data_IF_077637773307
#
_entry.id   IF_077637773307
#
_cell.length_a   1.000
_cell.length_b   1.000
_cell.length_c   1.000
_cell.angle_alpha   90.00
_cell.angle_beta   90.00
_cell.angle_gamma   90.00
#
_symmetry.space_group_name_H-M   'P 1'
#
loop_
_entity.id
_entity.type
_entity.pdbx_description
1 polymer ?
#
# COMPACT_ATOMS: atom_id res chain seq x y z
N UNK A 1 -8.06 -10.13 7.18
CA UNK A 1 -7.62 -9.36 5.76
C UNK A 1 -8.70 -10.08 5.34
N UNK A 2 -9.20 -9.91 3.71
CA UNK A 2 -9.56 -10.75 3.07
C UNK A 2 -9.32 -11.91 2.45
N UNK A 3 -10.09 -12.98 2.93
CA UNK A 3 -9.58 -14.22 2.37
C UNK A 3 -9.84 -15.11 0.98
N UNK A 4 -9.34 -14.85 -0.53
CA UNK A 4 -9.25 -15.44 -1.40
C UNK A 4 -9.80 -16.93 -1.53
N UNK A 5 -9.54 -17.55 -0.29
CA UNK A 5 -10.19 -18.91 -0.65
C UNK A 5 -11.54 -19.00 -0.56
N UNK A 6 -12.56 -18.14 0.32
CA UNK A 6 -13.69 -17.84 0.39
C UNK A 6 -14.35 -16.80 -0.07
N UNK A 7 -13.53 -16.02 -0.39
CA UNK A 7 -14.71 -14.69 -1.19
C UNK A 7 -13.93 -14.60 -2.69
N UNK A 8 -14.79 -14.91 -3.69
CA UNK A 8 -13.96 -14.53 -4.59
C UNK A 8 -13.71 -13.28 -5.68
N UNK A 9 -13.10 -13.09 -6.04
CA UNK A 9 -12.13 -11.77 -6.61
C UNK A 9 -13.21 -11.33 -7.93
N UNK A 10 -14.59 -10.67 -7.68
CA UNK A 10 -15.61 -10.43 -8.56
C UNK A 10 -15.10 -9.20 -9.50
N UNK A 11 -14.41 -8.73 -8.99
CA UNK A 11 -13.72 -7.19 -10.62
C UNK A 11 -12.21 -7.35 -10.46
N UNK A 12 -11.82 -6.91 -11.37
CA UNK A 12 -10.08 -6.98 -11.63
C UNK A 12 -9.18 -5.91 -11.19
N UNK A 13 -9.47 -5.75 -9.73
CA UNK A 13 -9.40 -4.52 -8.91
C UNK A 13 -7.63 -4.45 -9.00
N UNK A 14 -6.96 -3.99 -9.74
CA UNK A 14 -5.56 -4.13 -9.29
C UNK A 14 -4.84 -2.55 -9.16
N UNK A 15 -3.59 -2.62 -8.27
CA UNK A 15 -3.19 -1.69 -7.87
C UNK A 15 -2.13 -1.23 -8.93
N UNK A 16 -2.30 -0.08 -9.83
CA UNK A 16 -1.58 0.67 -10.76
C UNK A 16 -0.81 1.65 -10.25
N UNK A 17 1.05 1.00 -10.35
CA UNK A 17 1.56 2.28 -9.89
C UNK A 17 2.09 3.12 -10.68
N UNK A 18 2.37 4.44 -9.94
CA UNK A 18 2.56 5.25 -11.12
C UNK A 18 3.46 4.83 -12.03
N UNK A 19 4.78 4.70 -11.87
CA UNK A 19 5.60 4.39 -13.20
C UNK A 19 4.97 3.46 -14.28
N UNK A 20 4.00 2.82 -13.90
CA UNK A 20 3.45 2.59 -15.38
C UNK A 20 2.09 3.55 -16.02
N UNK A 21 1.16 4.46 -15.01
CA UNK A 21 0.68 5.35 -15.31
C UNK A 21 1.29 6.67 -16.01
N UNK A 22 2.24 6.77 -16.06
CA UNK A 22 2.97 7.53 -17.31
C UNK A 22 3.35 7.65 -18.55
N UNK A 23 3.21 5.95 -19.27
CA UNK A 23 3.46 5.88 -20.36
C UNK A 23 1.85 5.32 -20.47
N UNK A 24 0.80 5.56 -21.67
CA UNK A 24 -0.21 5.06 -22.53
C UNK A 24 -0.13 3.66 -22.46
N UNK A 25 1.13 3.36 -23.38
CA UNK A 25 1.01 2.16 -23.69
C UNK A 25 1.13 1.35 -23.06
N UNK A 26 2.20 1.19 -21.75
CA UNK A 26 2.81 0.27 -20.96
C UNK A 26 1.24 0.19 -19.71
N UNK A 27 0.76 1.23 -19.47
CA UNK A 27 -0.43 1.06 -18.91
C UNK A 27 -1.75 0.26 -19.49
N UNK A 28 -2.04 0.58 -21.19
CA UNK A 28 -2.60 -0.35 -21.75
C UNK A 28 -2.66 -1.70 -21.92
N UNK A 29 -1.14 -2.19 -21.40
CA UNK A 29 -0.62 -3.48 -21.35
C UNK A 29 -1.44 -4.24 -20.07
N UNK A 30 -0.78 -3.00 -19.36
CA UNK A 30 -1.01 -3.77 -17.65
C UNK A 30 -2.52 -3.95 -17.31
N UNK A 31 -3.75 -3.27 -18.10
CA UNK A 31 -4.84 -3.33 -17.41
C UNK A 31 -5.46 -4.26 -18.44
N UNK A 32 -4.93 -4.45 -19.48
CA UNK A 32 -5.39 -5.86 -20.72
C UNK A 32 -4.68 -6.57 -19.70
N UNK A 33 -3.40 -7.32 -19.47
CA UNK A 33 -3.29 -8.58 -18.79
C UNK A 33 -4.18 -8.50 -17.31
N UNK A 34 -4.01 -7.56 -16.41
CA UNK A 34 -5.02 -7.87 -15.23
C UNK A 34 -6.50 -8.37 -15.61
N UNK A 35 -6.95 -7.50 -16.75
CA UNK A 35 -8.61 -8.32 -17.24
C UNK A 35 -7.91 -9.93 -18.06
N UNK A 36 -7.45 -10.03 -18.85
CA UNK A 36 -6.97 -10.97 -19.46
C UNK A 36 -6.84 -12.30 -18.44
N UNK A 37 -5.78 -11.93 -16.80
CA UNK A 37 -5.85 -12.91 -15.43
C UNK A 37 -7.26 -13.24 -14.80
N UNK A 38 -8.09 -12.11 -14.89
CA UNK A 38 -9.31 -12.08 -14.21
C UNK A 38 -10.48 -13.25 -14.87
N UNK A 39 -10.58 -12.81 -16.41
CA UNK A 39 -11.11 -13.86 -17.60
C UNK A 39 -11.17 -15.16 -16.99
N UNK A 40 -9.56 -15.68 -17.45
CA UNK A 40 -8.74 -17.14 -16.88
C UNK A 40 -9.38 -17.60 -15.58
N UNK A 41 -9.26 -16.92 -14.75
CA UNK A 41 -9.26 -17.10 -13.02
C UNK A 41 -10.51 -17.48 -13.06
N UNK A 42 -11.71 -16.82 -14.03
CA UNK A 42 -13.66 -16.82 -14.00
C UNK A 42 -13.42 -18.28 -14.86
N UNK A 43 -13.05 -18.48 -15.57
CA UNK A 43 -12.84 -19.36 -16.50
C UNK A 43 -12.54 -20.79 -16.01
N UNK A 44 -11.57 -21.04 -14.78
CA UNK A 44 -11.60 -22.23 -14.14
C UNK A 44 -12.40 -22.51 -13.32
N UNK A 45 -12.63 -21.30 -12.07
CA UNK A 45 -14.01 -21.56 -11.59
C UNK A 45 -15.18 -22.03 -12.00
N UNK A 46 -15.55 -21.44 -13.14
CA UNK A 46 -16.77 -21.81 -13.81
C UNK A 46 -16.20 -23.41 -14.45
N UNK A 47 -15.11 -23.68 -14.13
CA UNK A 47 -15.02 -24.80 -14.51
C UNK A 47 -14.85 -25.87 -13.32
N UNK A 48 -15.28 -25.43 -12.55
CA UNK A 48 -15.15 -26.42 -11.09
C UNK A 48 -13.69 -26.43 -10.37
N UNK A 49 -12.88 -25.34 -10.84
CA UNK A 49 -11.74 -25.32 -9.62
C UNK A 49 -11.75 -24.62 -8.56
N UNK A 50 -11.54 -25.40 -7.30
CA UNK A 50 -11.58 -23.95 -6.43
C UNK A 50 -11.31 -22.75 -6.53
N UNK A 51 -12.00 -22.07 -5.81
CA UNK A 51 -10.97 -20.65 -5.53
C UNK A 51 -9.46 -20.30 -5.33
N UNK A 52 -9.22 -21.38 -4.05
CA UNK A 52 -7.88 -21.43 -3.28
C UNK A 52 -6.80 -21.84 -4.19
N UNK A 53 -6.84 -22.51 -5.21
CA UNK A 53 -5.74 -22.92 -6.24
C UNK A 53 -6.59 -21.83 -7.57
N UNK A 54 -7.29 -21.65 -7.77
CA UNK A 54 -7.69 -20.71 -9.78
C UNK A 54 -6.87 -19.39 -9.27
N UNK A 55 -7.02 -18.85 -8.05
CA UNK A 55 -6.63 -17.44 -7.56
C UNK A 55 -4.85 -17.56 -7.65
N UNK A 56 -3.74 -18.77 -7.95
CA UNK A 56 -2.61 -18.71 -8.10
C UNK A 56 -1.93 -17.91 -9.51
N UNK A 57 -2.84 -17.49 -10.56
CA UNK A 57 -2.69 -16.88 -11.39
C UNK A 57 -2.71 -14.88 -11.25
N UNK A 58 -3.23 -14.75 -9.96
CA UNK A 58 -3.74 -13.49 -9.51
C UNK A 58 -2.39 -12.96 -9.35
N UNK A 59 -1.80 -11.73 -10.33
CA UNK A 59 -0.70 -11.43 -9.49
C UNK A 59 -0.45 -10.63 -8.63
N UNK A 60 0.63 -9.82 -7.84
CA UNK A 60 1.38 -9.39 -6.45
C UNK A 60 -0.26 -8.16 -6.55
N UNK A 61 -0.09 -7.60 -7.48
CA UNK A 61 -0.68 -6.30 -7.93
C UNK A 61 -2.27 -6.15 -7.20
N UNK A 62 -2.65 -7.33 -7.16
CA UNK A 62 -4.55 -7.55 -6.96
C UNK A 62 -4.88 -6.92 -5.48
N UNK A 63 -5.94 -6.25 -5.40
CA UNK A 63 -5.92 -5.34 -4.55
C UNK A 63 -6.79 -6.39 -3.01
N UNK A 64 -6.41 -6.59 -2.03
CA UNK A 64 -7.02 -7.30 -0.94
C UNK A 64 -7.41 -6.07 0.22
N UNK A 65 -8.75 -6.44 0.74
CA UNK A 65 -9.14 -5.21 1.82
C UNK A 65 -8.57 -6.10 3.39
N UNK A 66 -8.40 -5.32 4.03
CA UNK A 66 -7.82 -5.66 5.65
C UNK A 66 -8.26 -5.03 6.39
N UNK A 67 -8.72 -5.18 7.72
CA UNK A 67 -8.85 -4.43 9.21
C UNK A 67 -7.65 -4.55 9.97
N UNK A 68 -6.89 -3.55 10.38
CA UNK A 68 -5.93 -3.70 11.62
C UNK A 68 -6.01 -3.29 12.43
N UNK A 69 -5.83 -3.13 13.65
CA UNK A 69 -5.83 -2.53 15.07
C UNK A 69 -4.84 -2.64 15.33
N UNK A 70 -4.21 -1.40 15.81
CA UNK A 70 -2.70 -0.82 16.56
C UNK A 70 -3.18 -0.03 17.82
N UNK A 71 -2.53 -0.34 18.79
CA UNK A 71 -2.39 0.99 19.82
C UNK A 71 -1.31 1.80 19.24
N UNK A 72 -1.34 3.22 19.90
CA UNK A 72 -1.01 4.28 20.08
C UNK A 72 1.25 4.15 19.48
N UNK A 73 1.26 3.29 20.39
CA UNK A 73 2.54 3.44 20.21
C UNK A 73 3.02 2.17 18.84
N UNK A 74 2.15 1.27 18.80
CA UNK A 74 2.24 0.21 17.22
C UNK A 74 2.09 1.34 16.45
N UNK A 75 1.32 2.38 16.26
CA UNK A 75 1.50 3.41 15.12
C UNK A 75 2.21 3.93 14.84
N UNK A 76 3.03 4.30 16.10
CA UNK A 76 3.96 5.90 16.17
C UNK A 76 5.16 4.83 15.66
N UNK A 77 5.61 3.51 15.55
CA UNK A 77 6.82 2.76 15.33
C UNK A 77 5.93 2.61 13.80
N UNK A 78 5.18 2.07 13.28
CA UNK A 78 4.46 1.92 11.98
C UNK A 78 5.04 3.02 10.98
N UNK A 79 4.26 4.39 11.90
CA UNK A 79 5.22 5.52 10.98
C UNK A 79 6.50 6.04 10.64
N UNK A 80 6.93 5.00 11.88
CA UNK A 80 8.78 5.47 11.57
C UNK A 80 9.27 4.84 10.78
N UNK A 81 8.95 3.75 10.59
CA UNK A 81 9.13 3.17 9.33
C UNK A 81 8.68 3.32 8.11
N UNK A 82 7.15 2.87 8.13
CA UNK A 82 6.31 3.35 6.70
C UNK A 82 6.06 4.98 6.31
N UNK A 83 6.56 5.69 6.42
CA UNK A 83 7.03 6.84 6.22
C UNK A 83 8.24 7.63 5.46
N UNK A 84 8.88 6.38 6.42
CA UNK A 84 10.41 6.70 5.06
C UNK A 84 10.20 6.47 3.62
N UNK A 85 11.58 7.34 3.10
CA UNK A 85 11.39 7.14 1.59
C UNK A 85 12.18 5.95 0.73
N UNK A 86 12.78 5.15 1.72
CA UNK A 86 12.92 3.90 1.10
C UNK A 86 11.80 3.05 1.47
N UNK A 87 10.14 3.03 2.17
CA UNK A 87 9.34 2.11 1.84
C UNK A 87 8.67 2.59 0.50
N UNK A 88 8.04 1.16 0.00
CA UNK A 88 7.63 1.30 -1.19
C UNK A 88 6.38 2.03 -1.14
N UNK A 89 6.17 2.91 -2.49
CA UNK A 89 5.30 4.21 -2.84
C UNK A 89 3.87 3.80 -1.86
N UNK A 90 3.09 2.66 -2.13
CA UNK A 90 2.10 2.35 -1.81
C UNK A 90 1.50 2.42 -0.22
N UNK A 91 2.75 1.38 0.60
CA UNK A 91 2.59 1.53 1.61
C UNK A 91 3.15 3.08 2.68
N UNK A 92 3.47 3.61 1.85
CA UNK A 92 3.37 5.37 1.99
C UNK A 92 2.77 5.80 2.05
N UNK A 93 1.72 5.96 0.92
CA UNK A 93 0.86 6.77 0.66
C UNK A 93 -0.34 6.10 2.22
N UNK A 94 -0.16 4.97 1.96
CA UNK A 94 -1.31 4.40 2.92
C UNK A 94 -1.09 5.42 4.83
N UNK A 95 0.44 4.96 4.72
CA UNK A 95 0.94 5.32 6.14
C UNK A 95 0.38 6.92 6.21
N UNK A 96 0.53 7.64 5.05
CA UNK A 96 0.63 8.88 5.23
C UNK A 96 -1.11 9.40 5.79
N UNK A 97 -1.71 8.44 4.76
CA UNK A 97 -3.32 8.73 5.07
C UNK A 97 -4.01 8.20 6.25
N UNK A 98 -2.90 7.20 6.82
CA UNK A 98 -3.43 6.80 8.30
C UNK A 98 -2.71 7.88 9.29
N UNK A 99 -1.79 8.66 9.48
CA UNK A 99 -1.41 9.55 10.11
C UNK A 99 -2.13 10.75 10.23
N UNK A 100 -2.89 11.60 8.98
CA UNK A 100 -3.98 12.26 8.33
C UNK A 100 -5.03 12.14 9.46
N UNK A 101 -5.25 10.73 9.20
CA UNK A 101 -6.68 10.10 10.23
C UNK A 101 -6.22 10.51 11.69
N UNK A 102 -5.27 9.88 12.15
CA UNK A 102 -4.50 9.67 13.54
C UNK A 102 -4.44 11.25 14.30
N UNK A 103 -3.80 12.58 13.50
CA UNK A 103 -3.99 13.48 14.33
C UNK A 103 -4.92 14.31 13.90
N UNK A 104 -6.16 14.00 12.76
CA UNK A 104 -7.67 14.75 13.35
C UNK A 104 -7.92 13.79 14.45
N UNK A 105 -8.00 13.04 14.65
CA UNK A 105 -8.57 11.75 16.29
C UNK A 105 -7.64 12.21 17.46
N UNK A 106 -6.97 12.10 17.26
CA UNK A 106 -5.94 12.53 18.67
C UNK A 106 -4.62 13.45 18.06
N UNK A 107 -4.70 14.45 18.59
CA UNK A 107 -3.59 15.67 17.87
C UNK A 107 -2.55 15.80 18.76
N UNK A 108 -2.70 15.30 20.03
CA UNK A 108 -1.58 15.73 21.07
C UNK A 108 -1.10 14.07 21.17
N UNK A 109 -1.45 12.95 20.68
CA UNK A 109 -0.68 11.83 20.48
C UNK A 109 0.20 11.85 19.22
N UNK A 110 -0.35 12.08 18.18
CA UNK A 110 0.10 12.03 17.19
C UNK A 110 0.99 13.40 16.43
N UNK A 111 1.20 14.31 17.47
CA UNK A 111 1.72 15.85 16.77
C UNK A 111 2.96 15.57 16.50
N UNK A 112 4.32 14.06 16.97
CA UNK A 112 5.05 14.03 16.69
C UNK A 112 5.53 12.96 15.65
N UNK A 113 4.20 12.55 15.72
CA UNK A 113 4.30 11.16 15.03
C UNK A 113 4.88 11.49 13.25
N UNK A 114 5.81 10.37 13.08
CA UNK A 114 6.62 10.91 11.55
C UNK A 114 7.65 9.90 11.22
N UNK A 115 8.42 9.88 10.17
CA UNK A 115 9.35 9.37 9.61
C UNK A 115 10.62 9.34 10.78
N UNK A 116 11.55 8.51 10.98
CA UNK A 116 12.75 8.72 11.70
C UNK A 116 13.58 10.09 11.72
N UNK A 117 13.88 10.49 10.39
CA UNK A 117 14.62 11.81 10.01
C UNK A 117 13.97 12.33 10.49
N UNK A 118 12.46 13.13 10.51
CA UNK A 118 11.60 14.35 10.99
C UNK A 118 11.61 14.32 12.48
N UNK A 119 11.54 13.12 13.35
CA UNK A 119 10.75 12.64 14.71
C UNK A 119 12.31 12.41 15.88
N UNK A 120 13.17 11.65 14.81
CA UNK A 120 14.42 11.46 16.05
C UNK A 120 15.81 12.35 15.68
N UNK A 121 15.61 13.15 14.25
CA UNK A 121 16.52 14.20 13.54
C UNK A 121 17.55 13.51 13.02
N UNK A 122 18.16 12.26 12.70
CA UNK A 122 18.57 11.48 12.24
C UNK A 122 18.08 9.76 11.72
N UNK A 123 18.62 9.68 10.67
CA UNK A 123 18.42 8.45 9.98
C UNK A 123 19.17 7.07 10.52
N UNK A 124 18.06 5.71 10.66
CA UNK A 124 18.83 5.23 12.10
C UNK A 124 19.38 3.87 10.49
N UNK A 125 18.63 3.90 9.16
CA UNK A 125 18.65 3.22 8.35
C UNK A 125 20.32 2.85 7.96
N UNK A 126 20.75 1.31 7.85
CA UNK A 126 22.24 1.44 7.16
C UNK A 126 22.64 1.85 5.86
N UNK A 127 21.30 1.77 4.92
CA UNK A 127 22.02 2.99 3.67
C UNK A 127 21.08 3.76 3.82
N UNK A 128 20.97 5.21 4.17
CA UNK A 128 19.71 6.01 4.21
C UNK A 128 19.30 6.68 2.22
N UNK A 129 18.75 7.17 2.24
CA UNK A 129 17.92 7.09 1.21
C UNK A 129 18.98 9.13 0.66
N UNK A 130 19.42 9.45 1.72
CA UNK A 130 19.69 10.91 1.14
C UNK A 130 19.55 12.14 1.21
N UNK A 131 18.04 11.78 1.57
CA UNK A 131 16.44 13.13 0.86
C UNK A 131 15.81 13.44 2.25
N UNK A 132 16.33 13.35 3.71
CA UNK A 132 15.59 13.32 4.76
C UNK A 132 14.39 14.77 4.30
N UNK A 133 13.20 14.18 5.34
CA UNK A 133 12.17 15.23 4.91
C UNK A 133 12.29 16.18 5.96
N UNK A 134 12.12 17.63 5.73
CA UNK A 134 12.56 18.56 6.00
C UNK A 134 11.37 19.41 7.09
N UNK A 135 9.52 18.93 6.79
CA UNK A 135 9.02 19.39 7.68
C UNK A 135 7.80 18.52 7.82
N UNK A 136 6.55 18.12 8.59
CA UNK A 136 5.38 17.60 8.55
C UNK A 136 4.32 18.14 7.58
N UNK A 137 4.49 19.50 7.36
CA UNK A 137 3.83 19.27 5.73
C UNK A 137 4.42 18.48 4.30
N UNK A 138 5.89 18.68 4.35
CA UNK A 138 6.53 17.82 3.58
C UNK A 138 6.00 16.36 3.21
N UNK A 139 5.78 15.73 4.84
CA UNK A 139 5.37 14.11 4.51
C UNK A 139 3.56 14.06 4.69
N UNK A 140 3.09 15.34 4.68
CA UNK A 140 1.59 15.15 4.54
C UNK A 140 0.86 15.46 3.28
N UNK A 141 2.07 16.57 2.48
CA UNK A 141 1.38 16.68 1.36
C UNK A 141 1.28 15.65 -0.24
N UNK A 142 2.36 14.70 0.53
CA UNK A 142 2.36 13.24 -0.53
C UNK A 142 3.72 13.89 -1.50
N UNK A 143 3.71 12.88 -2.19
CA UNK A 143 4.78 12.73 -3.46
C UNK A 143 4.70 11.77 -4.20
#
# INVERSE_FOLDING_TARGET
QQSQRYVPMEEPEMITPPSLSSNPETLALFTKVAAETHDAYGKMIGSGIPAEDARYILPHGWATKMVVTMNARELHHFFSMRLCRRAQWEIRDLARRMLILAREKAPVLFSLAGPDCLTKGRCFESRPCGKPFSSMEEVLSGC
#
